data_IF_770752350189
#
_entry.id   IF_770752350189
#
_cell.length_a   1.000
_cell.length_b   1.000
_cell.length_c   1.000
_cell.angle_alpha   90.00
_cell.angle_beta   90.00
_cell.angle_gamma   90.00
#
_symmetry.space_group_name_H-M   'P 1'
#
loop_
_entity.id
_entity.type
_entity.pdbx_description
1 polymer ?
#
# COMPACT_ATOMS: atom_id res chain seq x y z
N UNK A 1 15.53 5.51 21.26
CA UNK A 1 14.51 5.48 21.23
C UNK A 1 14.23 5.53 19.87
N UNK A 2 14.40 6.44 19.29
CA UNK A 2 14.23 7.08 18.13
C UNK A 2 13.68 6.08 17.19
N UNK A 3 14.41 5.00 17.04
CA UNK A 3 14.88 3.89 15.85
C UNK A 3 13.37 2.88 16.10
N UNK A 4 12.82 2.96 16.76
CA UNK A 4 11.84 1.97 17.33
C UNK A 4 10.37 3.18 17.15
N UNK A 5 10.00 4.24 17.35
CA UNK A 5 9.30 4.95 16.67
C UNK A 5 9.29 4.98 14.98
N UNK A 6 10.40 5.35 14.30
CA UNK A 6 10.28 4.96 12.99
C UNK A 6 9.70 3.93 12.60
N UNK A 7 10.16 2.63 13.17
CA UNK A 7 9.31 1.36 12.96
C UNK A 7 8.10 1.18 13.20
N UNK A 8 7.49 1.38 14.23
CA UNK A 8 6.02 1.67 14.13
C UNK A 8 5.60 2.39 13.36
N UNK A 9 5.90 3.57 12.96
CA UNK A 9 4.86 3.99 11.64
C UNK A 9 5.38 3.49 10.61
N UNK A 10 5.99 2.37 10.53
CA UNK A 10 5.97 1.79 9.55
C UNK A 10 5.16 0.25 9.53
N UNK A 11 4.99 -0.16 10.42
CA UNK A 11 3.79 -0.97 10.22
C UNK A 11 2.53 -1.33 11.41
N UNK A 12 2.05 -2.64 11.49
CA UNK A 12 0.76 -2.31 11.57
C UNK A 12 0.55 -2.82 13.13
N UNK A 13 1.74 -1.66 13.95
CA UNK A 13 1.58 -2.14 15.67
C UNK A 13 0.39 -1.47 15.85
N UNK A 14 -0.08 -2.47 17.03
CA UNK A 14 -1.34 -2.41 17.73
C UNK A 14 -2.96 -2.52 17.19
N UNK A 15 -3.31 -2.42 17.71
CA UNK A 15 -4.94 -3.21 17.52
C UNK A 15 -5.78 -2.12 16.44
N UNK A 16 -5.61 -0.90 16.57
CA UNK A 16 -6.06 -0.20 15.71
C UNK A 16 -5.16 0.01 14.71
N UNK A 17 -4.19 0.17 14.50
CA UNK A 17 -3.60 0.10 13.45
C UNK A 17 -3.67 -0.75 11.98
N UNK A 18 -3.53 -2.17 13.11
CA UNK A 18 -3.70 -3.41 12.06
C UNK A 18 -5.44 -3.70 11.53
N UNK A 19 -6.22 -3.16 12.51
CA UNK A 19 -7.79 -3.12 11.91
C UNK A 19 -8.18 -1.97 10.80
N UNK A 20 -7.37 -1.12 10.68
CA UNK A 20 -7.18 -0.17 9.65
C UNK A 20 -6.55 -0.69 8.56
N UNK A 21 -5.48 -1.06 8.98
CA UNK A 21 -4.83 -1.84 7.25
C UNK A 21 -5.56 -2.64 7.03
N UNK A 22 -6.28 -3.74 7.27
CA UNK A 22 -6.92 -4.73 6.95
C UNK A 22 -8.22 -4.29 6.49
N UNK A 23 -8.77 -3.13 6.82
CA UNK A 23 -10.10 -2.78 6.31
C UNK A 23 -9.89 -1.86 4.85
N UNK A 24 -8.47 -1.07 4.66
CA UNK A 24 -7.90 -0.74 3.29
C UNK A 24 -8.03 -1.54 2.70
N UNK A 25 -7.59 -2.57 3.07
CA UNK A 25 -7.04 -3.74 2.18
C UNK A 25 -8.46 -5.31 1.82
N UNK A 26 -9.51 -4.87 2.10
CA UNK A 26 -10.66 -5.99 2.03
C UNK A 26 -10.88 -5.34 0.33
N UNK A 27 -11.02 -4.38 0.11
CA UNK A 27 -11.59 -4.04 -1.29
C UNK A 27 -10.29 -4.74 -2.24
N UNK A 28 -10.69 -5.49 -2.88
CA UNK A 28 -9.80 -6.06 -3.78
C UNK A 28 -9.22 -5.57 -5.01
N UNK A 29 -10.02 -3.91 -5.00
CA UNK A 29 -9.50 -2.75 -6.19
C UNK A 29 -7.83 -2.79 -5.44
N UNK A 30 -8.13 -2.33 -3.94
CA UNK A 30 -7.42 -1.84 -3.53
C UNK A 30 -5.57 -2.99 -3.44
N UNK A 31 -6.04 -4.36 -3.25
CA UNK A 31 -5.19 -5.15 -3.40
C UNK A 31 -4.28 -5.20 -4.43
N UNK A 32 -4.92 -4.94 -5.58
CA UNK A 32 -4.53 -5.09 -7.32
C UNK A 32 -3.63 -3.81 -7.24
N UNK A 33 -3.93 -2.82 -6.92
CA UNK A 33 -3.10 -1.57 -6.77
C UNK A 33 -1.81 -1.73 -5.74
N UNK A 34 -2.05 -2.45 -4.37
CA UNK A 34 -0.64 -3.08 -4.34
C UNK A 34 0.28 -4.30 -5.07
N UNK A 35 -0.39 -4.53 -5.73
CA UNK A 35 0.19 -5.95 -6.62
C UNK A 35 1.12 -5.06 -7.57
N UNK A 36 0.34 -4.36 -8.20
CA UNK A 36 1.01 -3.36 -9.36
C UNK A 36 2.26 -2.66 -8.48
N UNK A 37 2.00 -2.15 -7.32
CA UNK A 37 3.13 -1.31 -6.94
C UNK A 37 4.46 -2.05 -6.59
N UNK A 38 3.79 -3.40 -6.01
CA UNK A 38 4.93 -4.21 -5.64
C UNK A 38 5.64 -4.56 -6.57
N UNK A 39 5.50 -4.47 -7.66
CA UNK A 39 6.16 -5.54 -9.46
C UNK A 39 6.94 -3.97 -9.47
N UNK A 40 7.15 -3.28 -8.90
CA UNK A 40 8.01 -2.05 -9.50
C UNK A 40 7.54 0.02 -9.55
N UNK A 41 8.22 0.60 -9.37
CA UNK A 41 7.72 1.80 -8.70
C UNK A 41 6.78 2.15 -9.60
N UNK A 42 5.28 2.96 -9.91
CA UNK A 42 4.57 3.25 -10.55
C UNK A 42 4.04 4.41 -10.24
N UNK A 43 3.47 5.60 -10.94
CA UNK A 43 2.98 6.66 -10.59
C UNK A 43 1.45 6.61 -10.69
N UNK A 44 0.70 7.63 -10.52
CA UNK A 44 -0.39 7.73 -10.18
C UNK A 44 -1.11 7.09 -11.80
N UNK A 45 -0.85 7.88 -12.74
CA UNK A 45 -1.08 8.18 -13.93
C UNK A 45 -0.79 6.50 -13.95
N UNK A 46 0.15 5.81 -14.37
CA UNK A 46 0.52 4.51 -14.32
C UNK A 46 -1.27 3.50 -14.07
N UNK A 47 -1.08 3.68 -12.80
CA UNK A 47 -2.03 3.19 -12.03
C UNK A 47 -3.37 3.07 -12.49
N UNK A 48 -3.45 4.54 -12.48
CA UNK A 48 -4.92 5.00 -13.16
C UNK A 48 -5.39 4.17 -14.28
N UNK A 49 -4.08 4.00 -15.37
CA UNK A 49 -4.45 3.29 -16.48
C UNK A 49 -4.22 1.81 -16.39
N UNK A 50 -3.90 1.14 -15.95
CA UNK A 50 -3.82 0.04 -15.75
C UNK A 50 -5.15 -0.42 -15.34
N UNK A 51 -5.79 0.53 -14.08
CA UNK A 51 -7.14 -0.46 -13.39
C UNK A 51 -8.09 0.40 -13.85
N UNK A 52 -7.96 1.39 -14.62
CA UNK A 52 -8.99 1.87 -15.64
C UNK A 52 -10.15 2.86 -14.71
N UNK A 53 -8.95 3.85 -14.15
CA UNK A 53 -9.39 4.42 -12.93
C UNK A 53 -9.60 6.30 -13.62
N UNK A 54 -10.18 7.06 -12.89
CA UNK A 54 -9.55 8.51 -12.94
C UNK A 54 -8.85 8.73 -12.04
N UNK A 55 -7.71 9.88 -12.14
CA UNK A 55 -6.92 10.53 -11.31
C UNK A 55 -7.04 10.84 -9.76
N UNK A 56 -8.46 11.66 -9.96
CA UNK A 56 -8.92 11.24 -8.39
C UNK A 56 -9.09 10.07 -8.02
N UNK A 57 -9.82 9.14 -8.03
CA UNK A 57 -9.81 7.88 -7.86
C UNK A 57 -8.75 7.10 -7.61
N UNK A 58 -7.83 6.89 -8.39
CA UNK A 58 -6.29 6.74 -8.11
C UNK A 58 -5.70 7.27 -6.90
N UNK A 59 -6.06 8.82 -6.97
CA UNK A 59 -5.05 8.65 -5.89
C UNK A 59 -5.85 8.67 -4.62
N UNK A 60 -6.94 8.98 -4.59
CA UNK A 60 -8.14 8.31 -3.32
C UNK A 60 -7.52 7.14 -2.81
N UNK A 61 -7.47 5.80 -4.00
CA UNK A 61 -7.51 4.79 -3.32
C UNK A 61 -5.79 4.64 -2.69
N UNK A 62 -4.67 5.51 -3.78
CA UNK A 62 -3.53 5.08 -3.31
C UNK A 62 -2.86 6.37 -1.72
N UNK A 63 -3.91 7.12 -1.26
CA UNK A 63 -3.66 7.79 -0.23
C UNK A 63 -4.27 6.89 0.75
N UNK A 64 -5.18 6.27 0.72
CA UNK A 64 -5.70 5.17 1.86
C UNK A 64 -5.08 3.83 1.81
N UNK A 65 -3.97 3.64 0.49
CA UNK A 65 -2.73 2.56 0.94
C UNK A 65 -1.66 3.21 1.92
N UNK A 66 -2.02 4.47 1.41
CA UNK A 66 -0.33 4.91 2.07
C UNK A 66 -0.57 4.70 3.49
N UNK A 67 -1.77 5.65 4.14
CA UNK A 67 -2.14 5.21 5.13
C UNK A 67 -2.26 4.06 5.74
N UNK A 68 -2.33 2.91 5.32
CA UNK A 68 -2.51 1.76 5.97
C UNK A 68 -1.15 0.87 5.81
N UNK A 69 0.06 1.88 5.43
CA UNK A 69 1.33 1.69 5.47
C UNK A 69 1.84 0.39 4.59
N UNK A 70 1.18 0.11 3.51
CA UNK A 70 1.79 -0.53 2.76
C UNK A 70 2.29 -0.36 1.40
N UNK A 71 1.72 0.89 1.48
CA UNK A 71 2.97 1.70 -0.16
C UNK A 71 3.38 3.12 0.31
N UNK A 72 4.63 3.68 -0.04
CA UNK A 72 5.17 5.04 0.07
C UNK A 72 6.20 5.43 -1.04
N UNK A 73 5.82 6.95 -1.13
CA UNK A 73 6.23 7.70 -1.69
C UNK A 73 7.74 7.53 -2.13
N UNK A 74 8.02 7.04 -3.62
CA UNK A 74 9.32 6.69 -3.82
C UNK A 74 9.69 7.45 -5.25
N UNK A 75 10.47 8.38 -5.22
CA UNK A 75 10.69 9.14 -6.43
C UNK A 75 9.60 10.00 -7.09
N UNK A 76 9.59 9.88 -8.20
CA UNK A 76 7.81 10.54 -8.43
C UNK A 76 6.79 9.29 -8.37
N UNK A 77 6.65 8.26 -7.75
CA UNK A 77 5.51 7.20 -7.58
C UNK A 77 5.60 6.96 -6.43
N UNK A 78 5.15 5.93 -6.51
CA UNK A 78 4.94 5.06 -5.15
C UNK A 78 5.32 3.39 -5.36
N UNK A 79 5.93 3.17 -3.92
CA UNK A 79 6.36 1.66 -4.01
C UNK A 79 5.93 0.80 -3.13
N UNK A 80 5.70 -0.50 -2.90
CA UNK A 80 5.08 -1.25 -1.65
C UNK A 80 6.34 -1.02 -0.92
N UNK A 81 5.68 -1.10 0.85
CA UNK A 81 6.45 -1.07 2.18
C UNK A 81 7.11 -2.65 2.11
N UNK A 82 8.16 -2.88 2.96
CA UNK A 82 7.99 -4.31 3.75
C UNK A 82 6.81 -4.90 4.27
N UNK A 83 5.91 -4.08 4.57
CA UNK A 83 4.89 -4.21 5.15
C UNK A 83 3.72 -4.83 4.13
N UNK A 84 3.91 -3.86 3.13
CA UNK A 84 2.76 -4.23 1.73
C UNK A 84 3.53 -5.54 1.71
N UNK A 85 4.93 -5.69 1.15
CA UNK A 85 4.99 -6.75 0.81
C UNK A 85 4.77 -8.25 1.34
N UNK A 86 5.22 -8.25 2.86
CA UNK A 86 4.69 -9.55 3.30
C UNK A 86 3.01 -9.89 3.62
N UNK A 87 2.17 -8.61 3.21
CA UNK A 87 0.93 -9.01 3.05
C UNK A 87 1.16 -9.34 1.95
N UNK A 88 1.02 -9.64 0.96
CA UNK A 88 0.83 -10.34 -0.18
C UNK A 88 1.68 -11.60 -0.10
N UNK A 89 2.61 -11.76 0.43
CA UNK A 89 3.52 -12.85 0.10
C UNK A 89 2.14 -13.75 1.65
N UNK A 90 1.94 -13.68 2.64
CA UNK A 90 0.62 -14.02 3.29
C UNK A 90 -0.51 -14.21 2.75
N UNK A 91 -0.81 -13.94 2.20
CA UNK A 91 -2.54 -13.16 1.72
C UNK A 91 -3.12 -14.22 0.74
N UNK A 92 -1.76 -13.84 -0.05
CA UNK A 92 -1.76 -14.56 -1.57
C UNK A 92 -0.85 -15.53 -2.13
N UNK A 93 0.04 -16.04 -1.15
CA UNK A 93 1.00 -16.91 -1.23
C UNK A 93 2.26 -16.63 -1.84
N UNK A 94 2.57 -15.70 -2.13
CA UNK A 94 3.32 -14.55 -3.34
C UNK A 94 4.67 -14.76 -2.57
N UNK A 95 5.88 -14.58 -3.10
CA UNK A 95 7.04 -14.77 -2.68
C UNK A 95 7.90 -13.16 -2.51
#
# INVERSE_FOLDING_TARGET
MPPEKIDRERSWEGPEGHRFALEVLQLSLRRRMLQLVAGGVKDAGQIGEALKLSPSLAGYHLSMLEKALVIERFEEGWRATSTGRLFLEKVEGRA
#
